data_IF_388114704067
#
_entry.id   IF_388114704067
#
_cell.length_a   1.000
_cell.length_b   1.000
_cell.length_c   1.000
_cell.angle_alpha   90.00
_cell.angle_beta   90.00
_cell.angle_gamma   90.00
#
_symmetry.space_group_name_H-M   'P 1'
#
loop_
_entity.id
_entity.type
_entity.pdbx_description
1 polymer ?
#
# COMPACT_ATOMS: atom_id res chain seq x y z
N UNK A 1 11.16 -3.89 12.39
CA UNK A 1 11.33 -2.59 12.01
C UNK A 1 11.37 -2.47 10.44
N UNK A 2 9.62 -1.46 10.65
CA UNK A 2 9.46 -0.93 9.49
C UNK A 2 10.24 -0.07 9.01
N UNK A 3 10.87 -0.03 7.64
CA UNK A 3 11.36 0.82 6.64
C UNK A 3 10.78 1.46 5.54
N UNK A 4 11.21 2.60 4.76
CA UNK A 4 10.87 3.16 3.64
C UNK A 4 12.18 2.51 2.78
N UNK A 5 11.59 2.56 1.55
CA UNK A 5 12.71 1.60 0.73
C UNK A 5 12.52 2.83 -0.81
N UNK A 6 13.41 2.53 -1.33
CA UNK A 6 12.83 3.09 -3.00
C UNK A 6 13.15 1.81 -3.99
N UNK A 7 11.89 2.18 -5.38
CA UNK A 7 11.75 1.07 -6.11
C UNK A 7 13.41 0.54 -6.45
N UNK A 8 14.63 1.12 -6.63
CA UNK A 8 15.59 0.27 -6.53
C UNK A 8 16.11 -0.83 -5.81
N UNK A 9 15.53 -0.82 -4.73
CA UNK A 9 15.94 -1.58 -3.90
C UNK A 9 14.80 -3.24 -3.90
N UNK A 10 13.59 -2.88 -4.59
CA UNK A 10 13.12 -3.63 -4.77
C UNK A 10 13.17 -5.22 -5.03
N UNK A 11 13.54 -6.82 -5.06
CA UNK A 11 13.91 -7.28 -5.24
C UNK A 11 13.17 -7.73 -7.08
N UNK A 12 14.01 -8.43 -8.05
CA UNK A 12 13.72 -8.29 -9.37
C UNK A 12 12.12 -9.01 -9.03
N UNK A 13 11.63 -9.94 -8.41
CA UNK A 13 10.76 -10.34 -8.82
C UNK A 13 9.53 -9.94 -7.93
N UNK A 14 9.59 -9.05 -6.92
CA UNK A 14 8.32 -8.89 -6.41
C UNK A 14 8.11 -7.23 -7.53
N UNK A 15 9.04 -6.58 -8.58
CA UNK A 15 9.01 -6.16 -9.82
C UNK A 15 7.77 -6.23 -10.22
N UNK A 16 7.42 -7.37 -10.41
CA UNK A 16 6.34 -8.31 -11.43
C UNK A 16 4.96 -8.64 -9.97
N UNK A 17 5.16 -9.21 -9.06
CA UNK A 17 3.94 -9.49 -9.06
C UNK A 17 4.44 -9.41 -6.93
N UNK A 18 3.03 -8.42 -6.68
CA UNK A 18 2.13 -8.23 -5.80
C UNK A 18 1.01 -8.75 -5.10
N UNK A 19 0.77 -9.25 -4.16
CA UNK A 19 -0.91 -9.53 -4.09
C UNK A 19 -1.49 -8.81 -3.09
N UNK A 20 -2.91 -8.06 -3.63
CA UNK A 20 -3.48 -7.48 -2.61
C UNK A 20 -4.20 -7.86 -1.74
N UNK A 21 -3.64 -7.41 -0.46
CA UNK A 21 -4.26 -8.06 0.51
C UNK A 21 -5.50 -7.41 1.11
N UNK A 22 -5.93 -5.71 0.80
CA UNK A 22 -7.23 -5.44 1.35
C UNK A 22 -7.21 -3.94 1.11
N UNK A 23 -7.88 -3.12 1.10
CA UNK A 23 -8.85 -1.94 1.50
C UNK A 23 -9.10 -1.52 2.66
N UNK A 24 -8.86 -0.04 2.50
CA UNK A 24 -9.91 0.68 3.63
C UNK A 24 -10.74 1.91 3.19
N UNK A 25 -11.32 2.55 3.00
CA UNK A 25 -12.11 3.50 2.51
C UNK A 25 -11.64 5.09 3.27
N UNK A 26 -10.60 5.00 3.55
CA UNK A 26 -9.97 6.31 4.05
C UNK A 26 -8.52 6.15 3.39
N UNK A 27 -7.95 7.58 3.21
CA UNK A 27 -6.95 8.07 2.89
C UNK A 27 -5.67 8.21 4.13
N UNK A 28 -5.11 7.26 4.01
CA UNK A 28 -3.80 7.03 5.28
C UNK A 28 -2.31 8.33 4.96
N UNK A 29 -2.43 8.68 3.50
CA UNK A 29 -0.90 9.70 3.45
C UNK A 29 -0.47 10.28 4.65
N UNK A 30 -1.89 11.22 4.91
CA UNK A 30 -1.74 12.28 6.04
C UNK A 30 -0.76 11.53 7.13
N UNK A 31 -1.29 10.62 7.94
CA UNK A 31 -0.99 9.52 8.98
C UNK A 31 0.21 8.75 8.91
N UNK A 32 0.65 8.60 7.39
CA UNK A 32 1.80 8.02 6.77
C UNK A 32 2.96 9.52 6.94
N UNK A 33 2.82 10.14 6.18
CA UNK A 33 3.42 11.64 6.85
C UNK A 33 3.77 12.36 7.97
N UNK A 34 2.79 11.90 8.93
CA UNK A 34 2.96 12.25 10.16
C UNK A 34 3.94 11.38 10.78
N UNK A 35 4.32 9.91 10.59
CA UNK A 35 5.22 8.99 10.93
C UNK A 35 6.58 8.54 10.39
N UNK A 36 6.69 10.03 9.11
CA UNK A 36 7.91 10.46 8.72
C UNK A 36 8.07 9.49 7.24
N UNK A 37 7.18 9.06 6.68
CA UNK A 37 6.84 8.00 5.32
C UNK A 37 6.77 9.31 4.18
N UNK A 38 7.07 9.08 3.01
CA UNK A 38 6.62 9.82 2.13
C UNK A 38 6.57 9.00 0.68
N UNK A 39 5.39 10.05 -0.09
CA UNK A 39 5.25 8.79 -1.35
C UNK A 39 6.46 8.82 -2.09
N UNK A 40 6.74 7.84 -2.52
CA UNK A 40 7.67 7.61 -3.88
C UNK A 40 6.83 7.96 -5.41
N UNK A 41 5.94 8.05 -5.65
CA UNK A 41 5.10 8.31 -6.48
C UNK A 41 3.57 9.23 -6.08
N UNK A 42 3.75 10.72 -6.59
CA UNK A 42 2.32 10.99 -6.36
C UNK A 42 2.18 11.58 -7.97
N UNK A 43 0.47 11.21 -8.12
CA UNK A 43 0.16 11.98 -9.38
C UNK A 43 -1.36 12.63 -9.34
N UNK A 44 -1.41 13.73 -9.90
CA UNK A 44 -2.88 14.58 -9.47
C UNK A 44 -2.71 14.51 -10.87
N UNK A 45 -4.21 14.12 -11.54
CA UNK A 45 -4.93 14.75 -12.97
C UNK A 45 -6.27 15.27 -12.45
N UNK A 46 -6.72 15.49 -13.26
CA UNK A 46 -8.26 16.16 -13.22
C UNK A 46 -9.70 15.60 -12.32
N UNK A 47 -9.10 14.00 -12.32
CA UNK A 47 -9.98 13.83 -11.45
C UNK A 47 -9.72 13.25 -10.08
N UNK A 48 -8.64 13.42 -9.44
CA UNK A 48 -7.98 13.18 -8.18
C UNK A 48 -6.35 13.11 -7.59
N UNK A 49 -6.12 13.06 -6.50
CA UNK A 49 -4.78 12.67 -6.65
C UNK A 49 -4.69 11.25 -6.03
N UNK A 50 -3.19 10.57 -5.87
CA UNK A 50 -2.61 9.43 -5.62
C UNK A 50 -1.38 9.61 -5.12
N UNK A 51 -1.36 8.99 -4.12
CA UNK A 51 -0.14 8.53 -3.16
C UNK A 51 0.60 6.99 -3.50
N UNK A 52 2.08 7.17 -3.89
CA UNK A 52 1.72 5.67 -3.57
C UNK A 52 3.47 5.00 -2.81
N UNK A 53 2.90 5.01 -1.45
CA UNK A 53 4.37 4.60 -0.44
C UNK A 53 5.08 3.07 -0.37
N UNK A 54 6.25 2.85 -0.48
CA UNK A 54 6.79 1.54 -0.62
C UNK A 54 7.53 1.64 0.65
N UNK A 55 6.95 0.20 1.52
CA UNK A 55 7.71 0.16 2.97
C UNK A 55 8.31 -1.33 3.16
N UNK A 56 9.25 -1.29 3.89
CA UNK A 56 9.52 -2.85 3.98
C UNK A 56 9.79 -3.04 5.22
N UNK A 57 9.18 -4.60 5.65
CA UNK A 57 9.10 -4.94 6.80
C UNK A 57 9.92 -6.34 6.84
N UNK A 58 10.50 -7.18 7.78
CA UNK A 58 11.95 -7.79 7.41
C UNK A 58 11.90 -8.27 5.90
N UNK A 59 11.05 -9.59 5.32
CA UNK A 59 11.42 -9.71 3.82
C UNK A 59 10.24 -9.36 3.17
N UNK A 60 9.50 -8.98 3.88
CA UNK A 60 8.43 -8.47 2.79
C UNK A 60 8.23 -6.84 2.03
N UNK A 61 7.31 -7.06 1.37
CA UNK A 61 7.40 -5.51 0.46
C UNK A 61 6.21 -5.61 0.85
N UNK A 62 5.55 -3.91 1.15
CA UNK A 62 4.80 -3.43 1.15
C UNK A 62 4.19 -1.98 0.42
N UNK A 63 3.26 -2.29 -0.93
CA UNK A 63 2.70 -1.09 -1.17
C UNK A 63 1.74 -0.46 -0.64
N UNK A 64 1.36 -0.01 -0.72
CA UNK A 64 0.01 0.98 0.00
C UNK A 64 0.01 2.38 -0.84
N UNK A 65 -1.36 2.07 -1.59
CA UNK A 65 -1.61 3.01 -2.66
C UNK A 65 -3.11 3.85 -2.09
N UNK A 66 -2.71 5.14 -1.82
CA UNK A 66 -3.98 5.90 -1.42
C UNK A 66 -4.48 6.25 -2.69
N UNK A 67 -6.16 6.62 -2.67
CA UNK A 67 -6.29 7.15 -3.69
C UNK A 67 -7.58 8.33 -3.17
N UNK A 68 -7.54 9.56 -3.96
CA UNK A 68 -8.52 10.93 -3.23
C UNK A 68 -9.25 11.40 -4.77
N UNK A 69 -9.97 10.71 -5.44
CA UNK A 69 -10.34 11.29 -6.10
C UNK A 69 -12.38 11.84 -5.87
N UNK A 70 -12.18 12.78 -6.88
CA UNK A 70 -12.96 14.30 -6.57
C UNK A 70 -14.12 13.62 -6.73
N UNK A 71 -15.51 13.96 -5.77
CA UNK A 71 -15.29 14.64 -4.32
C UNK A 71 -15.13 13.88 -2.83
N UNK A 72 -15.45 12.98 -3.58
CA UNK A 72 -15.80 11.72 -2.57
C UNK A 72 -15.22 10.42 -2.05
N UNK A 73 -14.14 10.13 -3.07
CA UNK A 73 -13.46 8.67 -2.89
C UNK A 73 -12.18 9.00 -2.61
N UNK A 74 -11.96 8.36 -1.38
CA UNK A 74 -10.91 8.48 -0.10
C UNK A 74 -10.88 6.75 0.11
N UNK A 75 -9.97 6.25 -0.71
CA UNK A 75 -9.26 4.80 -0.76
C UNK A 75 -8.03 4.41 -0.49
N UNK A 76 -7.70 3.40 0.50
CA UNK A 76 -6.15 2.84 0.49
C UNK A 76 -6.15 1.60 -0.19
N UNK A 77 -5.76 1.00 -0.47
CA UNK A 77 -5.53 -0.33 -1.49
C UNK A 77 -4.15 -0.75 -0.70
N UNK A 78 -3.51 -2.06 -0.80
CA UNK A 78 -2.81 -2.28 -0.07
C UNK A 78 -2.16 -4.02 -0.66
N UNK A 79 -0.90 -3.61 -0.57
CA UNK A 79 -0.68 -5.04 -1.47
C UNK A 79 1.11 -5.28 -0.96
N UNK A 80 0.98 -6.72 -0.84
CA UNK A 80 2.11 -7.58 -0.23
C UNK A 80 3.09 -8.37 -1.20
N UNK A 81 4.22 -8.44 -1.12
CA UNK A 81 4.97 -10.12 -1.48
C UNK A 81 5.24 -10.93 -0.62
N UNK A 82 4.18 -10.78 0.70
CA UNK A 82 4.09 -11.37 1.78
C UNK A 82 3.02 -13.06 0.90
N UNK A 83 3.63 -14.26 1.47
CA UNK A 83 2.93 -15.39 1.40
C UNK A 83 2.02 -15.99 2.47
N UNK A 84 1.83 -14.90 3.26
CA UNK A 84 0.89 -15.01 4.74
C UNK A 84 -0.42 -14.49 4.08
N UNK A 85 -1.58 -15.33 5.67
CA UNK A 85 -3.15 -14.95 5.21
C UNK A 85 -3.11 -12.76 4.92
N UNK A 86 -4.04 -12.55 4.48
CA UNK A 86 -4.07 -11.00 3.92
C UNK A 86 -4.35 -10.66 5.32
N UNK A 87 -5.10 -11.18 6.20
CA UNK A 87 -5.81 -10.56 7.79
C UNK A 87 -4.54 -10.51 8.52
N UNK A 88 -3.81 -11.23 8.41
CA UNK A 88 -2.37 -11.63 9.18
C UNK A 88 -1.15 -10.72 8.58
N UNK A 89 -1.09 -10.28 7.47
CA UNK A 89 -0.34 -9.56 6.58
C UNK A 89 -0.55 -7.84 7.15
N UNK A 90 -1.97 -7.18 7.33
CA UNK A 90 -2.58 -6.05 6.99
C UNK A 90 -2.57 -6.19 9.03
N UNK A 91 -2.25 -7.06 9.46
CA UNK A 91 -2.38 -6.36 11.19
C UNK A 91 -0.97 -6.20 11.79
N UNK A 92 -0.09 -6.81 10.88
CA UNK A 92 1.34 -6.71 10.80
C UNK A 92 1.75 -5.52 10.34
N UNK A 93 1.47 -4.96 9.36
CA UNK A 93 1.65 -3.78 8.57
C UNK A 93 1.62 -2.71 9.82
N UNK A 94 -0.01 -2.79 10.22
CA UNK A 94 -0.61 -1.66 10.83
C UNK A 94 0.01 -1.75 12.01
N UNK A 95 0.60 -2.67 13.05
CA UNK A 95 0.98 -2.95 14.65
C UNK A 95 2.76 -2.13 14.26
N UNK A 96 3.04 -2.93 12.68
CA UNK A 96 4.50 -1.72 12.90
C UNK A 96 4.96 -0.25 12.47
N UNK A 97 3.36 0.18 11.71
CA UNK A 97 2.91 1.32 11.75
C UNK A 97 2.81 2.19 12.94
N UNK A 98 2.23 1.59 13.91
CA UNK A 98 1.44 1.85 15.25
C UNK A 98 0.64 2.42 14.77
N UNK A 99 -0.33 2.14 13.81
CA UNK A 99 -1.82 2.51 13.25
C UNK A 99 -3.02 1.17 13.99
N UNK A 100 -4.05 2.11 14.93
CA UNK A 100 -5.07 0.86 15.45
C UNK A 100 -5.95 0.49 14.64
N UNK A 101 -6.11 -0.43 14.40
CA UNK A 101 -7.32 -0.84 13.10
C UNK A 101 -9.09 -1.33 13.58
N UNK A 102 -8.79 -0.53 14.83
CA UNK A 102 -9.99 -0.44 15.16
C UNK A 102 -10.62 0.55 14.53
N UNK A 103 -10.30 1.51 14.34
CA UNK A 103 -10.72 2.52 13.59
C UNK A 103 -10.94 2.53 12.04
N UNK A 104 -10.37 1.50 11.52
CA UNK A 104 -10.90 1.23 10.28
C UNK A 104 -11.62 0.16 9.77
N UNK A 105 -12.62 0.54 8.92
CA UNK A 105 -13.38 -0.66 8.26
C UNK A 105 -12.60 -1.36 7.60
N UNK A 106 -11.82 -2.38 7.20
CA UNK A 106 -11.29 -3.09 6.34
C UNK A 106 -11.88 -4.38 5.72
N UNK A 107 -11.80 -4.08 4.55
CA UNK A 107 -12.40 -4.89 3.43
C UNK A 107 -10.99 -5.92 2.85
N UNK A 108 -11.33 -7.23 3.48
CA UNK A 108 -10.07 -7.79 2.92
C UNK A 108 -10.38 -8.58 1.62
N UNK A 109 -9.44 -8.35 0.88
CA UNK A 109 -9.66 -9.50 -0.22
C UNK A 109 -9.52 -10.68 -0.22
N UNK A 110 -10.59 -11.66 -0.61
CA UNK A 110 -10.46 -13.16 -0.93
C UNK A 110 -9.38 -13.43 -1.86
N UNK A 111 -7.91 -13.16 -1.90
CA UNK A 111 -6.84 -14.14 -2.40
C UNK A 111 -6.75 -14.43 -3.80
N UNK A 112 -7.25 -13.83 -4.74
CA UNK A 112 -7.03 -13.60 -5.94
C UNK A 112 -5.50 -12.78 -5.78
N UNK A 113 -4.35 -13.79 -5.93
CA UNK A 113 -3.25 -13.35 -6.25
C UNK A 113 -3.35 -12.37 -7.68
N UNK A 114 -3.74 -10.80 -7.71
CA UNK A 114 -4.07 -10.58 -8.59
C UNK A 114 -2.27 -10.35 -9.28
N UNK A 115 -1.63 -11.02 -10.45
CA UNK A 115 -0.65 -10.44 -10.63
C UNK A 115 -0.32 -9.21 -11.31
N UNK A 116 -0.16 -8.25 -10.11
CA UNK A 116 0.11 -6.98 -10.78
C UNK A 116 1.65 -6.72 -10.55
N UNK A 117 2.00 -6.38 -11.96
CA UNK A 117 3.14 -6.22 -11.85
C UNK A 117 3.47 -4.31 -11.35
N UNK A 118 4.45 -4.42 -10.09
CA UNK A 118 4.87 -3.46 -9.45
C UNK A 118 5.12 -2.40 -10.29
N UNK A 119 5.44 -2.66 -11.70
CA UNK A 119 5.83 -1.47 -12.86
C UNK A 119 4.52 -1.45 -13.09
N UNK A 120 3.35 -2.00 -13.68
CA UNK A 120 1.92 -1.40 -13.65
C UNK A 120 1.73 -0.45 -12.97
N UNK A 121 1.78 -0.96 -11.52
CA UNK A 121 1.38 0.16 -10.33
C UNK A 121 1.56 1.69 -10.52
N UNK A 122 3.23 1.30 -10.80
CA UNK A 122 4.25 2.17 -10.90
C UNK A 122 4.15 3.23 -12.14
N UNK A 123 3.51 2.70 -13.49
CA UNK A 123 3.30 3.00 -14.69
C UNK A 123 1.85 3.51 -15.02
N UNK A 124 0.83 3.43 -13.89
CA UNK A 124 -0.09 4.40 -14.04
C UNK A 124 0.09 5.45 -15.03
N UNK A 125 -0.61 5.44 -16.16
CA UNK A 125 -0.54 5.94 -17.33
C UNK A 125 -1.25 7.29 -17.30
#
# INVERSE_FOLDING_TARGET
MIEQVTEEQLPIFSKNSVVEIGSINVAIDDLLRNKGFYSIKSFIDGLGESDVFLLKLDQDFYFIHVLKSHPTIKLTEIHTTSLRSSEHSFKILFEALDISLDEFKINYDNFEIQYISIQNQLNLQ
#
